data_IF_006721611990
#
_entry.id   IF_006721611990
#
_cell.length_a   1.000
_cell.length_b   1.000
_cell.length_c   1.000
_cell.angle_alpha   90.00
_cell.angle_beta   90.00
_cell.angle_gamma   90.00
#
_symmetry.space_group_name_H-M   'P 1'
#
loop_
_entity.id
_entity.type
_entity.pdbx_description
1 polymer ?
#
# COMPACT_ATOMS: atom_id res chain seq x y z
N UNK A 1 3.19 -0.75 8.03
CA UNK A 1 2.55 -1.33 6.71
C UNK A 1 0.70 -1.62 7.17
N UNK A 2 0.39 -2.28 8.17
CA UNK A 2 -0.53 -2.77 8.58
C UNK A 2 -1.89 -1.67 8.40
N UNK A 3 -1.57 -0.40 8.76
CA UNK A 3 -2.15 0.85 8.78
C UNK A 3 -2.31 0.96 7.21
N UNK A 4 -1.18 1.41 6.12
CA UNK A 4 -1.39 1.56 5.02
C UNK A 4 -2.35 0.43 4.00
N UNK A 5 -2.37 -0.46 4.63
CA UNK A 5 -2.94 -1.71 4.41
C UNK A 5 -4.95 -1.57 4.33
N UNK A 6 -5.04 -1.36 5.66
CA UNK A 6 -6.05 -0.94 6.45
C UNK A 6 -6.71 0.25 5.56
N UNK A 7 -5.97 1.42 5.72
CA UNK A 7 -6.52 2.74 5.20
C UNK A 7 -6.63 2.70 3.60
N UNK A 8 -5.93 1.75 3.06
CA UNK A 8 -5.31 1.56 1.45
C UNK A 8 -6.82 0.51 0.95
N UNK A 9 -7.45 0.21 2.17
CA UNK A 9 -8.25 -0.86 1.63
C UNK A 9 -8.06 -2.64 0.85
N UNK A 10 -6.28 -2.91 1.48
CA UNK A 10 -5.59 -3.39 0.93
C UNK A 10 -5.74 -5.13 1.45
N UNK A 11 -5.92 -5.90 0.33
CA UNK A 11 -6.26 -7.74 1.14
C UNK A 11 -4.77 -7.76 2.26
N UNK A 12 -4.85 -8.50 3.52
CA UNK A 12 -3.99 -8.14 3.92
C UNK A 12 -3.17 -9.82 3.88
N UNK A 13 -3.71 -10.34 2.91
CA UNK A 13 -3.25 -11.39 2.53
C UNK A 13 -1.69 -11.30 1.64
N UNK A 14 -1.50 -9.81 0.99
CA UNK A 14 -0.24 -9.91 0.44
C UNK A 14 0.54 -8.78 1.30
N UNK A 15 0.80 -8.97 2.49
CA UNK A 15 1.43 -8.37 3.54
C UNK A 15 2.78 -9.16 4.02
N UNK A 16 2.77 -10.51 3.42
CA UNK A 16 3.44 -11.66 4.10
C UNK A 16 3.69 -12.32 2.10
N UNK A 17 4.46 -12.75 2.08
CA UNK A 17 5.44 -13.51 0.91
C UNK A 17 4.57 -15.20 1.89
N UNK A 18 3.86 -16.15 1.28
CA UNK A 18 3.69 -17.09 1.88
C UNK A 18 4.16 -18.14 1.83
N UNK A 19 4.28 -19.08 2.85
CA UNK A 19 5.62 -20.22 3.01
C UNK A 19 6.18 -21.17 1.45
N UNK A 20 4.88 -21.09 0.79
CA UNK A 20 4.92 -21.96 -0.32
C UNK A 20 5.66 -20.50 -1.26
N UNK A 21 6.56 -21.30 -2.03
CA UNK A 21 7.88 -20.69 -2.83
C UNK A 21 6.51 -20.63 -4.19
N UNK A 22 5.69 -21.74 -4.85
CA UNK A 22 4.87 -21.69 -5.23
C UNK A 22 3.82 -20.54 -5.93
N UNK A 23 3.27 -20.04 -4.73
CA UNK A 23 2.24 -19.19 -4.27
C UNK A 23 2.98 -17.60 -4.00
N UNK A 24 4.15 -17.66 -4.16
CA UNK A 24 5.05 -15.91 -4.23
C UNK A 24 4.49 -15.43 -6.14
N UNK A 25 4.21 -14.47 -5.62
CA UNK A 25 3.80 -13.17 -6.71
C UNK A 25 4.27 -12.01 -6.67
N UNK A 26 5.04 -11.69 -7.55
CA UNK A 26 5.42 -10.02 -8.16
C UNK A 26 3.89 -9.41 -8.20
N UNK A 27 2.80 -9.84 -8.28
CA UNK A 27 2.13 -9.42 -9.14
C UNK A 27 1.00 -8.83 -8.09
N UNK A 28 1.08 -9.17 -7.37
CA UNK A 28 0.49 -8.97 -5.72
C UNK A 28 1.57 -8.26 -4.49
N UNK A 29 2.35 -7.99 -5.22
CA UNK A 29 3.34 -6.79 -4.28
C UNK A 29 2.89 -5.39 -4.20
N UNK A 30 2.57 -5.17 -2.96
CA UNK A 30 3.20 -3.27 -3.27
C UNK A 30 4.06 -3.03 -3.23
N UNK A 31 3.80 -1.59 -4.61
CA UNK A 31 5.21 -1.59 -5.42
C UNK A 31 6.09 -0.28 -4.55
N UNK A 32 5.81 -0.33 -3.21
CA UNK A 32 6.69 0.99 -2.53
C UNK A 32 8.64 1.40 -2.98
N UNK A 33 8.65 1.25 -3.88
CA UNK A 33 9.58 1.98 -4.67
C UNK A 33 9.19 3.02 -5.58
N UNK A 34 7.46 2.70 -6.21
CA UNK A 34 6.73 3.95 -6.86
C UNK A 34 5.89 4.80 -5.34
N UNK A 35 6.42 4.71 -4.13
CA UNK A 35 5.87 5.61 -3.29
C UNK A 35 6.42 6.95 -3.34
N UNK A 36 4.96 7.54 -3.50
CA UNK A 36 5.07 9.34 -3.62
C UNK A 36 4.82 9.68 -2.27
N UNK A 37 5.44 10.45 -1.96
CA UNK A 37 5.06 11.40 -0.05
C UNK A 37 4.47 12.76 -0.58
N UNK A 38 3.81 13.32 -0.02
CA UNK A 38 2.85 14.52 0.02
C UNK A 38 2.91 15.25 1.22
N UNK A 39 2.77 16.19 1.29
CA UNK A 39 2.52 16.75 2.61
C UNK A 39 1.76 16.35 3.51
N UNK A 40 0.25 16.13 3.01
CA UNK A 40 -0.81 15.57 3.36
C UNK A 40 -1.05 14.60 3.05
N UNK A 41 -0.80 13.37 2.51
CA UNK A 41 -1.24 12.54 1.92
C UNK A 41 -0.16 11.52 1.62
N UNK A 42 -0.15 10.20 0.93
CA UNK A 42 0.79 9.15 0.13
C UNK A 42 0.62 8.81 -0.89
N UNK A 43 1.11 8.03 -2.47
CA UNK A 43 0.63 7.46 -2.63
C UNK A 43 1.35 6.38 -3.25
N UNK A 44 1.42 5.23 -3.83
CA UNK A 44 1.84 4.22 -4.39
C UNK A 44 0.94 3.46 -5.51
N UNK A 45 1.41 2.83 -6.91
CA UNK A 45 1.20 2.00 -7.59
C UNK A 45 0.77 0.26 -6.96
N UNK A 46 -0.63 0.25 -7.37
CA UNK A 46 -0.88 -0.92 -7.18
C UNK A 46 -0.90 -1.91 -8.80
N UNK A 47 0.07 -2.78 -9.05
CA UNK A 47 0.01 -3.74 -10.65
C UNK A 47 -0.95 -4.33 -10.59
N UNK A 48 -1.46 -4.62 -9.69
CA UNK A 48 -2.88 -5.62 -9.91
C UNK A 48 -3.90 -5.69 -8.75
N UNK A 49 -4.99 -5.21 -9.43
CA UNK A 49 -5.97 -5.44 -8.74
C UNK A 49 -7.04 -6.16 -9.51
N UNK A 50 -7.96 -7.09 -8.83
CA UNK A 50 -9.15 -8.15 -9.22
C UNK A 50 -9.83 -7.96 -10.53
N UNK A 51 -10.18 -6.69 -10.20
CA UNK A 51 -10.90 -6.28 -11.63
C UNK A 51 -10.17 -5.29 -12.77
N UNK A 52 -8.52 -5.51 -12.22
CA UNK A 52 -8.09 -4.65 -13.44
C UNK A 52 -7.21 -5.53 -14.11
N UNK A 53 -7.89 -6.38 -15.05
CA UNK A 53 -6.93 -7.18 -15.96
C UNK A 53 -6.06 -6.74 -16.79
N UNK A 54 -6.17 -5.41 -16.92
CA UNK A 54 -5.10 -4.38 -17.97
C UNK A 54 -3.74 -4.12 -17.49
N UNK A 55 -3.78 -4.39 -15.90
CA UNK A 55 -2.49 -3.76 -15.54
C UNK A 55 -2.22 -2.81 -15.86
N UNK A 56 -2.93 -1.44 -15.94
CA UNK A 56 -2.65 -0.08 -16.20
C UNK A 56 -2.42 0.23 -14.96
N UNK A 57 -2.47 0.07 -14.06
CA UNK A 57 -1.60 0.69 -12.56
C UNK A 57 -2.30 1.24 -11.65
N UNK A 58 -2.96 1.21 -11.20
CA UNK A 58 -4.00 1.68 -9.77
C UNK A 58 -3.10 2.54 -9.26
N UNK A 59 -2.97 3.94 -8.74
CA UNK A 59 -2.38 4.27 -7.74
C UNK A 59 -3.99 4.80 -6.75
N UNK A 60 -3.00 3.99 -5.42
CA UNK A 60 -3.72 4.10 -3.91
C UNK A 60 -3.74 5.48 -3.81
N UNK A 61 -3.99 6.50 -3.49
CA UNK A 61 -3.69 7.61 -2.64
C UNK A 61 -4.46 7.19 -1.09
N UNK A 62 -3.37 7.85 -0.30
CA UNK A 62 -4.45 7.89 1.06
C UNK A 62 -4.04 8.92 2.04
N UNK A 63 -4.86 9.64 2.46
CA UNK A 63 -4.72 11.42 3.02
C UNK A 63 -4.53 11.03 4.78
N UNK A 64 -4.01 11.85 5.01
CA UNK A 64 -3.09 12.16 6.24
C UNK A 64 -4.99 13.11 6.71
N UNK A 65 -4.75 12.08 8.16
CA UNK A 65 -5.78 12.27 9.35
C UNK A 65 -5.40 13.18 10.54
N UNK A 66 -5.35 14.47 10.26
CA UNK A 66 -4.45 15.40 11.21
C UNK A 66 -5.49 15.63 12.60
N UNK A 67 -6.24 15.49 12.81
CA UNK A 67 -7.55 15.31 13.98
C UNK A 67 -7.39 13.65 14.59
N UNK A 68 -7.27 12.63 13.64
CA UNK A 68 -7.26 11.44 14.20
C UNK A 68 -5.36 11.08 15.14
N UNK A 69 -5.99 10.51 16.16
CA UNK A 69 -5.12 9.90 16.94
C UNK A 69 -4.49 8.88 16.44
N UNK A 70 -4.61 8.58 15.43
CA UNK A 70 -3.94 7.43 14.09
C UNK A 70 -3.80 8.21 13.05
N UNK A 71 -3.13 8.57 12.69
CA UNK A 71 -2.59 9.59 11.64
C UNK A 71 -1.90 8.30 10.49
N UNK A 72 -2.40 7.70 9.62
CA UNK A 72 -1.42 6.96 8.59
C UNK A 72 -0.20 7.29 7.84
N UNK A 73 -0.09 9.09 7.43
CA UNK A 73 1.25 9.50 7.28
C UNK A 73 2.13 9.35 8.56
N UNK A 74 1.58 10.04 9.67
CA UNK A 74 3.00 10.01 10.52
C UNK A 74 3.42 9.06 10.99
N UNK A 75 2.87 7.80 10.74
CA UNK A 75 3.00 5.81 11.18
C UNK A 75 4.28 6.25 10.15
N UNK A 76 3.97 6.44 8.38
CA UNK A 76 4.46 5.21 7.16
C UNK A 76 5.64 6.97 7.12
N UNK A 77 5.59 7.72 7.79
CA UNK A 77 7.42 8.66 8.01
C UNK A 77 7.54 8.45 8.84
N UNK A 78 7.38 7.67 10.18
CA UNK A 78 8.22 6.91 10.89
C UNK A 78 9.02 5.87 10.86
N UNK A 79 7.98 5.30 9.84
CA UNK A 79 8.34 3.58 9.43
C UNK A 79 9.47 4.08 8.12
N UNK A 80 9.95 5.35 7.42
CA UNK A 80 11.21 5.02 6.70
C UNK A 80 12.18 6.16 7.46
N UNK A 81 11.72 6.60 8.20
CA UNK A 81 13.42 7.33 8.90
C UNK A 81 13.85 6.06 9.55
#
# INVERSE_FOLDING_TARGET
MLLTRFFGLLHFSELTFPDNIRKHSFKKLTLWHTLSLEVTCFSFTLLFHKADCFYMGNIVMIESLPDSPINPLSHLQAYLA
#
